data_IF_920621985785
#
_entry.id   IF_920621985785
#
_cell.length_a   1.000
_cell.length_b   1.000
_cell.length_c   1.000
_cell.angle_alpha   90.00
_cell.angle_beta   90.00
_cell.angle_gamma   90.00
#
_symmetry.space_group_name_H-M   'P 1'
#
loop_
_entity.id
_entity.type
_entity.pdbx_description
1 polymer ?
#
# COMPACT_ATOMS: atom_id res chain seq x y z
N UNK A 1 -4.52 -55.03 71.35
CA UNK A 1 -5.29 -53.91 71.11
C UNK A 1 -5.36 -53.33 69.80
N UNK A 2 -6.67 -53.05 69.38
CA UNK A 2 -6.48 -52.80 67.71
C UNK A 2 -6.62 -51.10 67.58
N UNK A 3 -5.65 -50.97 66.59
CA UNK A 3 -5.64 -49.25 66.17
C UNK A 3 -6.10 -49.55 64.47
N UNK A 4 -6.92 -49.44 64.08
CA UNK A 4 -7.21 -49.56 62.65
C UNK A 4 -6.63 -47.84 61.88
N UNK A 5 -6.03 -47.91 61.28
CA UNK A 5 -5.44 -46.89 60.37
C UNK A 5 -6.36 -47.21 59.13
N UNK A 6 -6.84 -45.39 59.05
CA UNK A 6 -8.19 -45.08 57.93
C UNK A 6 -7.51 -44.48 56.89
N UNK A 7 -6.66 -44.95 55.48
CA UNK A 7 -6.08 -44.37 54.62
C UNK A 7 -7.46 -43.58 53.47
N UNK A 8 -7.63 -42.59 53.67
CA UNK A 8 -7.90 -41.48 53.04
C UNK A 8 -7.00 -41.63 51.88
N UNK A 9 -7.49 -42.15 50.87
CA UNK A 9 -7.52 -41.26 49.44
C UNK A 9 -8.02 -39.99 48.82
N UNK A 10 -6.72 -38.84 48.46
CA UNK A 10 -7.65 -37.65 47.84
C UNK A 10 -7.41 -37.52 46.82
N UNK A 11 -9.12 -37.85 45.98
CA UNK A 11 -8.38 -37.51 44.60
C UNK A 11 -8.69 -36.37 44.26
N UNK A 12 -7.12 -35.73 43.48
CA UNK A 12 -7.17 -34.25 43.02
C UNK A 12 -7.85 -34.18 41.93
N UNK A 13 -8.75 -34.12 41.71
CA UNK A 13 -9.23 -33.23 40.66
C UNK A 13 -9.14 -32.60 40.01
N UNK A 14 -7.68 -32.39 38.75
CA UNK A 14 -7.53 -31.06 38.27
C UNK A 14 -8.45 -30.87 37.04
N UNK A 15 -8.83 -29.60 37.41
CA UNK A 15 -9.81 -29.02 36.37
C UNK A 15 -9.30 -28.37 35.64
N UNK A 16 -9.13 -28.88 34.27
CA UNK A 16 -8.61 -28.15 32.75
C UNK A 16 -9.54 -27.54 32.63
N UNK A 17 -9.51 -25.50 32.70
CA UNK A 17 -9.81 -24.92 32.09
C UNK A 17 -9.76 -25.22 30.68
N UNK A 18 -10.76 -25.35 29.79
CA UNK A 18 -10.24 -24.57 28.50
C UNK A 18 -9.88 -23.31 28.39
N UNK A 19 -8.54 -22.99 27.40
CA UNK A 19 -8.31 -21.81 27.20
C UNK A 19 -9.33 -21.88 25.71
N UNK A 20 -10.31 -20.65 26.43
CA UNK A 20 -10.64 -19.61 25.29
C UNK A 20 -9.86 -19.08 24.43
N UNK A 21 -9.41 -20.07 23.19
CA UNK A 21 -8.87 -19.25 22.47
C UNK A 21 -9.59 -17.74 21.62
N UNK A 22 -9.01 -16.80 22.02
CA UNK A 22 -9.48 -15.61 21.88
C UNK A 22 -9.73 -15.45 20.15
N UNK A 23 -11.56 -15.45 19.64
CA UNK A 23 -11.79 -14.99 18.70
C UNK A 23 -11.49 -13.94 18.36
N UNK A 24 -10.78 -13.51 16.90
CA UNK A 24 -10.09 -12.22 17.11
C UNK A 24 -11.42 -12.41 15.92
N UNK A 25 -12.06 -10.90 16.97
CA UNK A 25 -13.40 -9.89 16.51
C UNK A 25 -13.24 -9.72 15.00
N UNK A 26 -13.81 -10.30 14.28
CA UNK A 26 -14.21 -9.71 12.41
C UNK A 26 -14.32 -8.45 13.01
N UNK A 27 -14.10 -7.29 12.42
CA UNK A 27 -14.01 -5.77 12.24
C UNK A 27 -15.18 -5.68 11.23
N UNK A 28 -16.10 -5.39 12.04
CA UNK A 28 -17.55 -4.56 11.25
C UNK A 28 -17.30 -3.92 9.73
N UNK A 29 -17.77 -4.53 8.95
CA UNK A 29 -17.00 -4.13 7.78
C UNK A 29 -18.37 -3.39 7.15
N UNK A 30 -18.22 -1.85 6.47
CA UNK A 30 -19.14 -0.71 6.33
C UNK A 30 -19.28 -0.61 4.68
N UNK A 31 -18.32 -1.15 4.03
CA UNK A 31 -18.43 -1.17 2.70
C UNK A 31 -17.19 -1.55 1.75
N UNK A 32 -17.40 -1.82 0.69
CA UNK A 32 -16.37 -2.13 0.09
C UNK A 32 -15.93 -0.87 -0.71
N UNK A 33 -14.62 -0.88 -1.15
CA UNK A 33 -13.78 0.22 -1.69
C UNK A 33 -13.53 -0.22 -2.97
N UNK A 34 -13.99 0.22 -4.25
CA UNK A 34 -12.88 -0.66 -5.88
C UNK A 34 -12.19 0.46 -6.46
N UNK A 35 -11.02 0.35 -6.74
CA UNK A 35 -10.47 1.14 -7.17
C UNK A 35 -9.73 1.49 -8.57
N UNK A 36 -9.64 2.56 -9.09
CA UNK A 36 -8.19 2.45 -9.91
C UNK A 36 -7.47 3.59 -10.15
N UNK A 37 -6.26 3.52 -10.72
CA UNK A 37 -5.58 4.54 -10.41
C UNK A 37 -4.49 5.10 -11.65
N UNK A 38 -4.18 6.11 -12.25
CA UNK A 38 -3.03 6.84 -13.03
C UNK A 38 -2.12 6.91 -12.28
N UNK A 39 -0.98 6.61 -12.86
CA UNK A 39 0.31 7.14 -12.30
C UNK A 39 1.07 7.44 -13.54
N UNK A 40 1.32 9.04 -12.87
CA UNK A 40 2.71 9.76 -13.63
C UNK A 40 3.83 9.62 -13.10
N UNK A 41 5.12 9.45 -13.58
CA UNK A 41 6.22 9.58 -12.75
C UNK A 41 7.00 10.25 -13.68
N UNK A 42 8.15 11.39 -13.04
CA UNK A 42 8.89 12.19 -13.84
C UNK A 42 10.45 11.60 -13.03
N UNK A 43 11.32 11.11 -13.89
CA UNK A 43 12.43 10.91 -13.81
C UNK A 43 13.82 12.15 -13.86
N UNK A 44 14.46 12.54 -12.93
CA UNK A 44 15.14 13.75 -13.78
C UNK A 44 16.39 13.25 -14.34
N UNK A 45 17.18 14.18 -15.46
CA UNK A 45 18.41 13.45 -16.04
C UNK A 45 19.14 14.25 -16.66
N UNK A 46 20.51 14.57 -16.94
CA UNK A 46 21.28 15.32 -17.45
C UNK A 46 20.80 16.37 -17.97
N UNK A 47 19.93 16.20 -19.39
CA UNK A 47 20.07 16.82 -20.39
C UNK A 47 18.03 17.74 -20.20
N UNK A 48 17.54 16.41 -20.10
CA UNK A 48 16.14 17.00 -19.70
C UNK A 48 15.20 15.91 -18.86
N UNK A 49 14.23 16.26 -18.10
CA UNK A 49 13.18 14.97 -17.21
C UNK A 49 12.88 14.44 -18.14
N UNK A 50 12.40 13.00 -18.11
CA UNK A 50 11.37 12.12 -18.95
C UNK A 50 10.46 11.64 -17.72
N UNK A 51 9.62 12.40 -18.52
CA UNK A 51 7.94 11.87 -17.99
C UNK A 51 7.53 10.53 -18.82
N UNK A 52 6.99 9.90 -17.50
CA UNK A 52 6.41 8.76 -17.87
C UNK A 52 4.95 8.43 -17.44
N UNK A 53 4.34 7.31 -17.59
CA UNK A 53 2.96 7.24 -17.18
C UNK A 53 2.53 5.58 -17.10
N UNK A 54 1.62 5.03 -16.03
CA UNK A 54 0.96 3.57 -16.22
C UNK A 54 -0.12 3.57 -15.34
N UNK A 55 -0.89 2.66 -15.60
CA UNK A 55 -1.82 2.48 -14.43
C UNK A 55 -2.14 1.32 -13.85
N UNK A 56 -2.54 1.75 -12.41
CA UNK A 56 -3.08 0.36 -11.83
C UNK A 56 -3.73 -0.60 -12.15
N UNK A 57 -3.47 -1.89 -11.94
CA UNK A 57 -4.50 -3.04 -11.83
C UNK A 57 -5.82 -2.42 -11.35
N UNK A 58 -7.20 -2.42 -11.43
CA UNK A 58 -8.45 -2.38 -10.44
C UNK A 58 -8.19 -3.23 -9.02
N UNK A 59 -8.25 -2.15 -8.26
CA UNK A 59 -8.32 -3.28 -6.79
C UNK A 59 -9.26 -3.03 -6.07
N UNK A 60 -9.85 -3.82 -5.12
CA UNK A 60 -10.38 -3.54 -3.92
C UNK A 60 -9.59 -3.32 -2.59
N UNK A 61 -11.10 -2.79 -1.81
CA UNK A 61 -10.36 -2.98 -0.28
C UNK A 61 -11.65 -2.81 0.83
N UNK A 62 -11.30 -3.03 1.83
CA UNK A 62 -12.59 -2.85 2.34
C UNK A 62 -12.27 -1.50 4.00
N UNK A 63 -13.50 -0.99 3.65
CA UNK A 63 -14.25 0.17 4.76
C UNK A 63 -14.41 -0.75 5.88
N UNK A 64 -14.16 -0.46 6.84
CA UNK A 64 -14.48 -1.27 8.29
C UNK A 64 -14.49 0.02 9.54
N UNK A 65 -14.74 -0.42 10.62
CA UNK A 65 -14.54 0.24 12.02
C UNK A 65 -13.87 -0.50 12.66
N UNK A 66 -12.40 0.43 13.59
CA UNK A 66 -11.75 -0.38 14.00
C UNK A 66 -11.94 -0.49 15.97
N UNK A 67 -11.11 -1.34 16.50
CA UNK A 67 -11.73 -1.07 17.96
C UNK A 67 -12.35 0.19 18.36
N UNK A 68 -11.73 1.43 18.41
CA UNK A 68 -12.00 2.69 18.73
C UNK A 68 -13.10 3.41 17.97
N UNK A 69 -13.74 2.70 17.15
CA UNK A 69 -14.95 2.95 16.44
C UNK A 69 -14.74 3.72 15.07
N UNK A 70 -13.36 4.05 14.54
CA UNK A 70 -12.72 4.84 13.15
C UNK A 70 -13.33 4.39 12.19
N UNK A 71 -13.43 4.99 10.80
CA UNK A 71 -13.32 4.24 10.00
C UNK A 71 -12.25 3.88 9.17
N UNK A 72 -11.97 2.68 8.99
CA UNK A 72 -10.27 2.52 8.34
C UNK A 72 -10.34 1.76 7.42
N UNK A 73 -9.08 1.54 6.50
CA UNK A 73 -9.16 0.64 5.75
C UNK A 73 -8.09 0.08 6.69
N UNK A 74 -7.99 -1.39 6.79
CA UNK A 74 -7.25 -2.20 7.26
C UNK A 74 -5.97 -2.46 6.30
N UNK A 75 -6.23 -2.75 4.97
CA UNK A 75 -5.16 -2.83 4.26
C UNK A 75 -5.87 -2.90 2.86
N UNK A 76 -5.14 -1.99 2.04
CA UNK A 76 -5.22 -1.71 0.66
C UNK A 76 -3.42 -2.20 -0.52
N UNK A 77 -4.24 -2.89 -1.11
CA UNK A 77 -2.92 -3.38 -1.96
C UNK A 77 -3.26 -3.10 -3.71
N UNK A 78 -2.26 -2.20 -4.27
CA UNK A 78 -1.96 -1.44 -5.57
C UNK A 78 -1.19 -2.45 -6.41
N UNK A 79 -1.29 -2.36 -7.46
CA UNK A 79 -0.28 -3.23 -8.99
C UNK A 79 -0.12 -2.32 -9.63
N UNK A 80 0.85 -1.98 -10.22
CA UNK A 80 1.04 -1.56 -11.57
C UNK A 80 1.98 -2.18 -12.19
N UNK A 81 1.41 -2.87 -13.41
CA UNK A 81 2.14 -3.68 -14.62
C UNK A 81 3.38 -2.84 -14.87
N UNK A 82 4.56 -3.74 -15.03
CA UNK A 82 5.51 -2.84 -15.50
C UNK A 82 5.41 -2.69 -16.86
N UNK A 83 4.93 -3.90 -17.17
CA UNK A 83 4.60 -3.59 -18.89
C UNK A 83 3.96 -2.74 -19.64
N UNK A 84 2.93 -1.95 -18.92
CA UNK A 84 2.15 -0.52 -19.03
C UNK A 84 3.11 0.48 -18.71
N UNK A 85 4.16 0.78 -18.17
CA UNK A 85 4.69 2.01 -18.26
C UNK A 85 5.26 2.74 -19.36
N UNK A 86 4.93 3.56 -19.95
CA UNK A 86 4.96 4.20 -20.89
C UNK A 86 5.69 5.72 -20.82
N UNK A 87 6.61 5.84 -21.80
CA UNK A 87 7.99 7.38 -21.86
C UNK A 87 7.33 7.43 -22.93
N UNK A 88 6.63 7.68 -23.99
CA UNK A 88 6.61 7.83 -24.87
C UNK A 88 7.77 7.57 -25.98
N UNK A 89 8.61 6.89 -25.50
CA UNK A 89 9.89 5.98 -26.25
C UNK A 89 10.27 4.54 -26.50
N UNK A 90 9.87 3.40 -27.02
CA UNK A 90 10.28 2.36 -27.29
C UNK A 90 11.07 1.68 -26.96
N UNK A 91 12.30 2.13 -27.23
CA UNK A 91 13.71 1.63 -27.31
C UNK A 91 13.93 2.14 -25.42
N UNK A 92 13.29 3.68 -24.63
CA UNK A 92 13.52 3.87 -23.59
C UNK A 92 12.73 2.45 -22.45
N UNK A 93 11.56 2.85 -23.19
CA UNK A 93 10.91 1.75 -22.38
C UNK A 93 11.14 0.12 -22.34
N UNK A 94 11.85 -0.27 -23.54
CA UNK A 94 12.57 -1.90 -23.68
C UNK A 94 13.63 -2.11 -22.21
N UNK A 95 14.31 -0.59 -22.27
CA UNK A 95 15.56 -0.52 -21.29
C UNK A 95 15.03 -0.67 -19.81
N UNK A 96 13.39 0.01 -19.73
CA UNK A 96 13.04 -0.09 -18.48
C UNK A 96 12.43 -1.03 -18.04
N UNK A 97 11.66 -1.77 -18.63
CA UNK A 97 11.63 -3.44 -18.59
C UNK A 97 12.78 -4.02 -18.37
N UNK A 98 13.84 -3.90 -18.99
CA UNK A 98 15.21 -5.03 -18.74
C UNK A 98 15.73 -4.70 -16.79
N UNK A 99 15.45 -3.27 -17.12
CA UNK A 99 15.98 -3.12 -15.75
C UNK A 99 14.72 -3.49 -14.37
N UNK A 100 14.14 -3.23 -14.66
CA UNK A 100 12.89 -4.19 -13.48
C UNK A 100 12.62 -5.62 -14.11
N UNK A 101 13.61 -5.85 -14.70
CA UNK A 101 13.61 -7.71 -14.64
C UNK A 101 12.05 -8.07 -15.37
N UNK A 102 11.22 -7.50 -16.14
CA UNK A 102 10.09 -7.38 -15.93
C UNK A 102 9.18 -8.84 -15.79
N UNK A 103 10.18 -9.72 -16.74
CA UNK A 103 9.54 -11.11 -17.34
C UNK A 103 10.08 -12.02 -15.79
N UNK A 104 10.50 -11.75 -14.99
CA UNK A 104 10.29 -12.32 -13.14
C UNK A 104 9.91 -11.55 -12.63
N UNK A 105 9.77 -9.96 -12.74
CA UNK A 105 9.15 -8.89 -12.29
C UNK A 105 7.57 -8.19 -12.72
N UNK A 106 6.87 -8.98 -13.01
CA UNK A 106 5.84 -8.25 -13.75
C UNK A 106 5.37 -6.87 -13.33
N UNK A 107 5.32 -6.91 -11.85
CA UNK A 107 4.45 -5.86 -11.23
C UNK A 107 5.46 -5.16 -10.17
N UNK A 108 4.76 -4.11 -9.91
CA UNK A 108 5.33 -2.83 -8.79
C UNK A 108 4.22 -3.28 -7.68
N UNK A 109 4.51 -3.63 -6.31
CA UNK A 109 3.54 -3.50 -5.49
C UNK A 109 3.63 -2.20 -4.44
N UNK A 110 2.22 -1.96 -4.03
CA UNK A 110 2.39 -0.52 -3.43
C UNK A 110 1.41 -1.35 -2.24
N UNK A 111 1.10 -0.90 -0.75
CA UNK A 111 0.80 -1.63 0.28
C UNK A 111 0.10 -0.31 1.27
N UNK A 112 -1.30 -0.24 1.84
CA UNK A 112 -1.00 0.91 3.07
C UNK A 112 -1.79 -0.02 3.77
N UNK A 113 -1.63 -0.09 5.41
CA UNK A 113 -2.49 -0.92 5.88
C UNK A 113 -2.59 0.19 7.44
N UNK A 114 -3.81 0.36 8.16
CA UNK A 114 -4.78 1.04 8.98
C UNK A 114 -5.03 2.59 8.40
N UNK A 115 -5.29 2.82 7.34
CA UNK A 115 -5.76 4.12 6.88
C UNK A 115 -7.10 4.89 7.63
N UNK A 116 -6.38 5.74 8.67
CA UNK A 116 -7.64 6.10 8.91
C UNK A 116 -8.36 7.28 8.04
N UNK A 117 -9.67 7.18 7.52
CA UNK A 117 -10.02 7.89 6.44
C UNK A 117 -10.48 9.13 6.68
N UNK A 118 -10.98 9.47 7.88
CA UNK A 118 -11.70 10.50 8.88
C UNK A 118 -10.15 11.21 9.01
N UNK A 119 -9.78 10.94 9.16
CA UNK A 119 -8.09 11.71 9.96
C UNK A 119 -7.59 12.65 8.18
N UNK A 120 -7.52 11.46 7.46
CA UNK A 120 -6.90 12.25 5.91
C UNK A 120 -7.87 12.92 5.32
N UNK A 121 -9.51 12.59 5.58
CA UNK A 121 -10.31 13.82 5.07
C UNK A 121 -10.20 14.98 5.38
N UNK A 122 -9.81 15.10 7.21
CA UNK A 122 -9.76 16.04 7.57
C UNK A 122 -8.57 17.31 6.92
N UNK A 123 -7.33 16.59 7.20
CA UNK A 123 -5.84 16.96 6.68
C UNK A 123 -5.80 17.36 4.84
N UNK A 124 -6.52 16.57 4.18
CA UNK A 124 -6.53 17.58 3.32
C UNK A 124 -7.24 18.25 2.95
N UNK A 125 -8.43 18.49 3.65
CA UNK A 125 -9.31 19.75 3.76
C UNK A 125 -8.71 20.99 4.45
N UNK A 126 -7.96 20.72 5.26
CA UNK A 126 -7.04 22.40 5.79
C UNK A 126 -5.98 22.79 4.55
N UNK A 127 -6.02 22.16 3.90
CA UNK A 127 -5.05 22.66 2.21
C UNK A 127 -3.66 23.04 2.83
N UNK A 128 -3.51 22.38 3.82
CA UNK A 128 -1.70 22.42 4.38
C UNK A 128 -0.97 21.44 3.59
N UNK A 129 0.41 21.82 2.34
CA UNK A 129 0.64 20.60 1.92
C UNK A 129 1.73 20.36 2.94
N UNK A 130 1.36 18.67 3.17
CA UNK A 130 2.32 17.40 3.82
C UNK A 130 1.49 17.73 5.16
N UNK A 131 0.59 17.73 5.39
CA UNK A 131 -0.22 17.87 6.72
C UNK A 131 -0.97 15.88 6.28
N UNK A 132 -1.37 15.63 5.01
CA UNK A 132 -2.21 14.33 4.89
C UNK A 132 -0.68 13.48 4.31
N UNK A 133 -0.34 12.76 5.06
CA UNK A 133 0.49 11.38 5.09
C UNK A 133 0.21 10.24 5.21
N UNK A 134 0.82 9.51 3.96
CA UNK A 134 0.27 8.27 4.39
C UNK A 134 1.54 7.26 3.69
N UNK A 135 1.98 6.47 5.08
CA UNK A 135 3.04 5.29 4.90
C UNK A 135 2.70 4.37 3.98
N UNK A 136 3.53 4.02 2.74
CA UNK A 136 3.30 2.86 2.13
C UNK A 136 4.49 2.09 1.96
N UNK A 137 4.03 0.53 1.98
CA UNK A 137 5.28 -0.31 1.49
C UNK A 137 5.17 -1.05 -0.40
N UNK A 138 5.78 -0.07 -0.77
CA UNK A 138 6.45 0.07 -1.74
C UNK A 138 7.65 -1.17 -2.00
N UNK A 139 6.65 -2.25 -2.86
CA UNK A 139 7.84 -3.01 -3.55
C UNK A 139 8.33 -2.79 -5.16
N UNK A 140 9.46 -3.38 -5.29
CA UNK A 140 9.82 -3.00 -6.88
C UNK A 140 11.04 -4.20 -6.87
N UNK A 141 10.46 -5.44 -7.70
CA UNK A 141 11.42 -6.79 -7.69
C UNK A 141 11.26 -7.30 -6.40
N UNK A 142 12.14 -7.97 -5.92
CA UNK A 142 12.46 -8.54 -4.37
C UNK A 142 12.92 -7.77 -3.11
N UNK A 143 13.09 -5.81 -3.62
CA UNK A 143 13.34 -5.25 -2.76
C UNK A 143 11.96 -4.45 -1.99
N UNK A 144 11.76 -4.28 -0.77
CA UNK A 144 10.47 -4.06 -0.27
C UNK A 144 10.79 -2.43 0.74
N UNK A 145 10.54 -1.08 0.55
CA UNK A 145 10.41 -0.18 1.45
C UNK A 145 9.71 0.60 1.80
N UNK A 146 9.65 1.26 2.85
CA UNK A 146 8.97 2.29 3.55
C UNK A 146 8.82 3.32 2.95
N UNK A 147 7.72 3.82 2.04
CA UNK A 147 7.85 5.72 1.30
C UNK A 147 6.59 6.47 2.22
N UNK A 148 7.25 7.39 2.10
CA UNK A 148 5.93 8.65 2.68
C UNK A 148 5.19 9.31 1.98
N UNK A 149 3.96 9.03 1.24
CA UNK A 149 3.39 9.88 -0.02
C UNK A 149 2.62 10.86 1.03
N UNK A 150 2.48 12.02 0.57
CA UNK A 150 1.63 12.99 0.68
C UNK A 150 0.17 12.96 -0.20
N UNK A 151 -0.92 12.86 0.53
CA UNK A 151 -2.24 13.33 -0.18
C UNK A 151 -3.06 14.18 -0.20
N UNK A 152 -3.62 14.58 -1.26
CA UNK A 152 -4.15 16.18 -1.85
C UNK A 152 -5.19 15.78 -2.41
N UNK A 153 -6.00 16.93 -3.10
CA UNK A 153 -6.89 16.89 -4.03
C UNK A 153 -8.24 16.07 -4.06
N UNK A 154 -8.35 15.90 -2.72
CA UNK A 154 -9.63 15.06 -2.22
C UNK A 154 -10.94 15.65 -3.10
N UNK A 155 -11.64 14.82 -3.68
CA UNK A 155 -12.64 15.55 -4.35
C UNK A 155 -13.58 14.26 -3.92
N UNK A 156 -14.74 14.15 -3.28
CA UNK A 156 -15.99 13.53 -2.81
C UNK A 156 -17.08 14.05 -3.42
N UNK A 157 -18.02 13.15 -4.21
CA UNK A 157 -19.25 13.17 -4.78
C UNK A 157 -20.37 12.49 -3.93
N UNK A 158 -20.12 11.73 -3.27
CA UNK A 158 -20.79 10.52 -2.56
C UNK A 158 -20.68 9.70 -3.03
N UNK A 159 -20.79 9.18 -4.50
CA UNK A 159 -21.00 7.46 -5.18
C UNK A 159 -19.17 7.30 -5.46
N UNK A 160 -18.59 8.63 -5.88
CA UNK A 160 -16.46 8.56 -6.34
C UNK A 160 -16.27 9.69 -5.32
N UNK A 161 -14.85 8.93 -4.85
CA UNK A 161 -13.70 9.72 -4.15
C UNK A 161 -12.69 9.70 -5.19
N UNK A 162 -11.89 10.92 -4.91
CA UNK A 162 -10.99 10.70 -6.36
C UNK A 162 -9.76 11.72 -5.15
N UNK A 163 -8.65 11.42 -5.71
CA UNK A 163 -7.37 12.08 -4.66
C UNK A 163 -6.30 11.77 -5.50
N UNK A 164 -4.65 12.89 -4.96
CA UNK A 164 -3.91 12.61 -5.65
C UNK A 164 -3.12 11.72 -4.42
N UNK A 165 -2.05 11.14 -4.61
CA UNK A 165 -0.84 10.65 -4.01
C UNK A 165 0.47 11.00 -4.61
N UNK A 166 1.54 11.53 -3.90
CA UNK A 166 2.64 12.20 -4.27
C UNK A 166 4.04 11.39 -3.73
N UNK A 167 4.36 10.94 -3.84
CA UNK A 167 5.69 10.32 -3.33
C UNK A 167 7.59 10.57 -3.95
N UNK A 168 8.63 10.55 -3.41
CA UNK A 168 9.34 10.05 -3.98
C UNK A 168 10.07 8.95 -4.24
N UNK A 169 10.92 8.38 -5.39
CA UNK A 169 11.41 7.06 -5.02
C UNK A 169 12.61 7.31 -5.53
N UNK A 170 13.84 6.91 -4.64
CA UNK A 170 15.28 6.19 -5.38
C UNK A 170 15.19 5.45 -5.87
N UNK A 171 16.07 5.63 -6.96
CA UNK A 171 15.56 3.44 -7.42
C UNK A 171 17.17 3.28 -6.82
N UNK A 172 18.23 3.18 -6.28
CA UNK A 172 19.41 2.60 -5.76
C UNK A 172 18.72 2.26 -4.72
N UNK A 173 17.76 2.89 -3.73
CA UNK A 173 16.99 1.81 -2.55
C UNK A 173 16.32 0.72 -2.91
N UNK A 174 16.16 0.45 -4.11
CA UNK A 174 15.69 -0.95 -4.95
C UNK A 174 16.47 -1.83 -6.02
N UNK A 175 17.62 -1.42 -5.82
CA UNK A 175 18.54 -2.17 -6.57
C UNK A 175 18.56 -1.73 -8.25
N UNK A 176 17.80 -0.69 -8.49
CA UNK A 176 17.41 -0.54 -9.55
C UNK A 176 18.94 0.49 -9.98
N UNK A 177 19.61 -0.17 -11.25
CA UNK A 177 20.86 0.66 -12.00
C UNK A 177 20.05 1.27 -13.24
N UNK A 178 19.87 2.65 -13.36
CA UNK A 178 19.16 3.16 -14.70
C UNK A 178 20.59 2.86 -15.92
N UNK A 179 20.42 2.52 -16.83
CA UNK A 179 21.46 2.51 -17.92
C UNK A 179 21.81 3.90 -18.36
N UNK A 180 23.52 3.80 -18.60
CA UNK A 180 24.05 5.30 -18.87
C UNK A 180 23.48 5.07 -20.73
N UNK A 181 23.52 6.26 -21.43
CA UNK A 181 23.56 5.96 -22.36
C UNK A 181 24.94 6.88 -23.31
N UNK A 182 25.58 6.12 -23.77
CA UNK A 182 26.89 6.26 -23.94
C UNK A 182 27.64 6.86 -22.86
N UNK A 183 27.81 6.84 -22.05
CA UNK A 183 28.30 7.30 -20.93
C UNK A 183 28.40 8.62 -20.26
N UNK A 184 26.79 9.28 -21.25
CA UNK A 184 27.25 10.69 -21.22
C UNK A 184 25.92 11.43 -20.26
N UNK A 185 25.01 11.04 -20.96
CA UNK A 185 23.86 10.68 -20.24
C UNK A 185 23.38 9.71 -19.12
N UNK A 186 23.50 10.41 -18.04
CA UNK A 186 23.03 9.74 -16.90
C UNK A 186 21.62 9.97 -16.53
N UNK A 187 21.04 9.38 -15.84
CA UNK A 187 19.34 8.79 -15.46
C UNK A 187 19.10 9.63 -13.70
N UNK A 188 18.92 9.68 -13.51
CA UNK A 188 19.43 10.40 -11.52
C UNK A 188 18.39 9.45 -11.60
N UNK A 189 18.79 9.31 -9.99
CA UNK A 189 18.40 8.22 -8.71
C UNK A 189 17.21 8.68 -8.66
N UNK A 190 16.48 10.06 -8.25
CA UNK A 190 15.17 9.68 -7.97
C UNK A 190 14.32 10.08 -8.64
N UNK A 191 13.20 9.67 -8.56
CA UNK A 191 11.86 9.77 -9.45
C UNK A 191 10.61 10.46 -8.52
N UNK A 192 10.10 11.48 -9.44
CA UNK A 192 9.14 11.88 -8.30
C UNK A 192 7.78 11.17 -8.89
N UNK A 193 6.58 10.69 -8.24
CA UNK A 193 5.51 9.30 -8.29
C UNK A 193 4.47 10.31 -8.13
N UNK A 194 3.52 10.47 -9.23
CA UNK A 194 1.90 11.52 -8.97
C UNK A 194 0.93 9.87 -9.53
N UNK A 195 0.19 9.51 -8.31
CA UNK A 195 -0.81 8.43 -8.62
C UNK A 195 -2.14 9.42 -8.26
N UNK A 196 -3.03 9.39 -9.71
CA UNK A 196 -4.02 9.84 -8.98
C UNK A 196 -5.44 8.94 -8.96
N UNK A 197 -6.10 8.84 -7.64
CA UNK A 197 -6.95 7.94 -7.62
C UNK A 197 -8.22 8.26 -7.90
N UNK A 198 -9.08 6.65 -8.53
CA UNK A 198 -10.30 6.99 -8.52
C UNK A 198 -11.38 5.75 -7.85
N UNK A 199 -11.93 5.94 -6.92
CA UNK A 199 -12.41 4.98 -5.75
C UNK A 199 -14.12 5.34 -6.38
N UNK A 200 -14.68 3.90 -5.97
CA UNK A 200 -16.15 4.03 -5.80
C UNK A 200 -16.07 3.30 -4.45
N UNK A 201 -17.28 3.53 -3.74
CA UNK A 201 -18.12 2.91 -2.45
C UNK A 201 -19.41 2.33 -2.81
N UNK A 202 -19.24 1.22 -2.02
CA UNK A 202 -20.68 0.07 -2.10
C UNK A 202 -21.14 -0.13 -0.38
N UNK A 203 -21.83 0.24 -0.30
CA UNK A 203 -22.09 -0.28 1.15
C UNK A 203 -22.04 -1.67 1.35
N UNK A 204 -22.08 -1.89 2.49
CA UNK A 204 -22.28 -3.43 2.74
C UNK A 204 -23.55 -3.80 3.21
N UNK A 205 -24.04 -4.78 2.14
CA UNK A 205 -25.55 -5.31 2.31
C UNK A 205 -25.89 -5.73 3.62
#
# INVERSE_FOLDING_TARGET
MDIRAGLFLAILVSVLSPSSAGAASAEPVEATVRGACDVAFLVTATLHDVPGSARCLPFAAILARDAAGRRVIPTVEVEVPVAGMDTRNATRDGKMREMFLSERFPRIHAAAHDVDVERLRVEIGKGREGDASIDLLLRIRDVERKVRATASNLKDSGEQVTFDLEFPVSLGEFDLNPPSVLGILRVGDKVSVKSTFTLAVSPSR
#
